data_IF_567687205524
#
_entry.id   IF_567687205524
#
_cell.length_a   1.000
_cell.length_b   1.000
_cell.length_c   1.000
_cell.angle_alpha   90.00
_cell.angle_beta   90.00
_cell.angle_gamma   90.00
#
_symmetry.space_group_name_H-M   'P 1'
#
loop_
_entity.id
_entity.type
_entity.pdbx_description
1 polymer ?
#
# COMPACT_ATOMS: atom_id res chain seq x y z
N UNK A 1 18.75 -13.07 -25.27
CA UNK A 1 19.17 -11.45 -24.98
C UNK A 1 20.51 -11.44 -24.09
N UNK A 2 21.75 -10.71 -24.35
CA UNK A 2 22.68 -11.15 -23.09
C UNK A 2 22.21 -9.89 -22.07
N UNK A 3 23.24 -10.30 -20.84
CA UNK A 3 22.63 -10.00 -20.00
C UNK A 3 23.39 -8.17 -19.62
N UNK A 4 22.56 -7.13 -19.64
CA UNK A 4 22.79 -6.34 -19.65
C UNK A 4 23.07 -6.02 -17.91
N UNK A 5 23.26 -6.52 -16.82
CA UNK A 5 23.54 -5.90 -15.00
C UNK A 5 25.35 -5.87 -15.29
N UNK A 6 25.64 -6.41 -15.71
CA UNK A 6 27.27 -6.29 -15.58
C UNK A 6 27.82 -4.99 -15.83
N UNK A 7 27.13 -4.51 -17.53
CA UNK A 7 27.28 -3.14 -17.88
C UNK A 7 26.78 -1.90 -16.58
N UNK A 8 25.84 -1.88 -16.00
CA UNK A 8 25.57 -1.09 -14.84
C UNK A 8 25.98 -1.77 -13.41
N UNK A 9 26.88 -2.31 -12.90
CA UNK A 9 27.69 -2.88 -12.32
C UNK A 9 28.73 -1.68 -11.35
N UNK A 10 28.21 -1.80 -10.18
CA UNK A 10 28.95 -0.24 -9.84
C UNK A 10 28.69 0.98 -9.97
N UNK A 11 27.59 1.22 -10.67
CA UNK A 11 27.38 2.65 -11.46
C UNK A 11 26.13 2.85 -10.63
N UNK A 12 25.35 2.58 -9.33
CA UNK A 12 24.72 3.28 -9.14
C UNK A 12 24.63 4.86 -8.37
N UNK A 13 23.70 5.48 -8.81
CA UNK A 13 23.59 6.97 -8.68
C UNK A 13 24.55 7.77 -9.81
N UNK A 14 25.22 7.03 -10.61
CA UNK A 14 25.88 8.05 -11.57
C UNK A 14 25.37 8.30 -13.22
N UNK A 15 25.32 9.07 -14.05
CA UNK A 15 24.97 9.07 -15.61
C UNK A 15 25.39 8.07 -16.41
N UNK A 16 24.73 7.43 -17.35
CA UNK A 16 25.24 6.12 -17.87
C UNK A 16 24.20 7.12 -19.38
N UNK A 17 24.87 6.60 -20.29
CA UNK A 17 24.77 7.15 -21.79
C UNK A 17 24.59 5.31 -22.39
N UNK A 18 23.16 5.46 -22.96
CA UNK A 18 22.41 4.30 -23.22
C UNK A 18 22.64 4.27 -24.82
N UNK A 19 23.22 3.74 -25.94
CA UNK A 19 22.81 3.41 -26.94
C UNK A 19 21.47 2.35 -27.48
N UNK A 20 20.45 3.03 -27.83
CA UNK A 20 18.63 2.50 -27.89
C UNK A 20 18.46 2.41 -29.29
N UNK A 21 18.44 0.87 -29.74
CA UNK A 21 18.05 0.25 -31.05
C UNK A 21 16.29 0.09 -30.86
N UNK A 22 15.21 0.88 -31.48
CA UNK A 22 13.87 -0.23 -31.06
C UNK A 22 14.18 -0.69 -32.70
N UNK A 23 13.71 -2.04 -32.29
CA UNK A 23 13.43 -3.27 -33.32
C UNK A 23 12.01 -2.56 -34.04
N UNK A 24 10.97 -2.27 -33.91
CA UNK A 24 10.02 -2.02 -34.26
C UNK A 24 10.06 -1.17 -35.74
N UNK A 25 10.76 0.15 -34.93
CA UNK A 25 10.68 1.19 -36.13
C UNK A 25 12.37 1.21 -36.93
N UNK A 26 13.25 0.98 -36.56
CA UNK A 26 14.36 0.80 -36.79
C UNK A 26 15.28 1.69 -36.42
N UNK A 27 14.62 2.51 -35.62
CA UNK A 27 15.25 3.84 -34.63
C UNK A 27 16.72 3.29 -33.88
N UNK A 28 17.19 3.86 -34.18
CA UNK A 28 18.47 4.14 -33.04
C UNK A 28 18.29 5.86 -32.55
N UNK A 29 18.63 6.22 -31.07
CA UNK A 29 18.87 7.38 -30.41
C UNK A 29 19.73 6.99 -29.39
N UNK A 30 20.19 8.10 -28.69
CA UNK A 30 21.15 7.63 -27.01
C UNK A 30 20.44 8.16 -26.57
N UNK A 31 20.25 7.97 -24.70
CA UNK A 31 19.72 8.35 -24.20
C UNK A 31 20.55 8.32 -22.25
N UNK A 32 20.72 9.00 -21.85
CA UNK A 32 21.32 9.52 -20.77
C UNK A 32 20.64 8.45 -19.62
N UNK A 33 20.44 8.14 -18.84
CA UNK A 33 19.52 7.76 -17.67
C UNK A 33 21.05 7.91 -16.38
N UNK A 34 20.24 7.55 -15.38
CA UNK A 34 20.92 8.01 -14.08
C UNK A 34 20.76 6.48 -13.30
N UNK A 35 21.89 5.84 -13.39
CA UNK A 35 21.63 4.19 -12.93
C UNK A 35 20.91 4.35 -11.32
N UNK A 36 19.91 3.25 -10.92
CA UNK A 36 19.82 3.07 -9.82
C UNK A 36 20.58 1.47 -8.74
N UNK A 37 20.23 1.48 -7.53
CA UNK A 37 20.62 0.47 -6.85
C UNK A 37 19.25 -0.27 -7.10
N UNK A 38 19.64 -2.03 -7.16
CA UNK A 38 18.96 -2.76 -6.71
C UNK A 38 17.83 -2.65 -5.84
N UNK A 39 18.30 -2.11 -4.27
CA UNK A 39 16.75 -1.71 -3.69
C UNK A 39 15.93 -0.90 -4.07
N UNK A 40 16.55 0.27 -4.56
CA UNK A 40 15.44 1.63 -5.44
C UNK A 40 14.89 1.18 -6.57
N UNK A 41 15.30 -0.05 -7.05
CA UNK A 41 14.57 -0.33 -8.26
C UNK A 41 13.56 -1.16 -7.60
N UNK A 42 13.59 -2.23 -6.63
CA UNK A 42 12.60 -3.02 -5.70
C UNK A 42 11.76 -2.14 -4.96
N UNK A 43 12.01 -0.99 -4.57
CA UNK A 43 10.98 0.24 -4.02
C UNK A 43 9.92 1.22 -4.86
N UNK A 44 10.73 1.03 -6.20
CA UNK A 44 9.85 1.52 -7.32
C UNK A 44 8.92 0.38 -7.66
N UNK A 45 9.22 -1.16 -8.12
CA UNK A 45 8.66 -2.07 -8.46
C UNK A 45 6.96 -2.57 -7.30
N UNK A 46 7.74 -2.55 -6.41
CA UNK A 46 6.62 -2.07 -4.97
C UNK A 46 5.44 -1.10 -5.18
N UNK A 47 6.21 0.21 -5.74
CA UNK A 47 5.11 0.93 -5.57
C UNK A 47 4.10 1.13 -6.49
N UNK A 48 4.79 0.42 -7.45
CA UNK A 48 3.90 0.66 -9.40
C UNK A 48 3.48 -0.65 -8.78
N UNK A 49 3.23 -1.76 -7.98
CA UNK A 49 2.21 -2.82 -8.07
C UNK A 49 1.29 -2.20 -6.92
N UNK A 50 1.60 -1.41 -5.79
CA UNK A 50 0.87 -1.14 -4.80
C UNK A 50 -0.44 -0.18 -5.20
N UNK A 51 0.61 0.74 -6.43
CA UNK A 51 -0.34 1.71 -7.16
C UNK A 51 -1.32 0.84 -8.43
N UNK A 52 -0.78 0.13 -8.81
CA UNK A 52 -1.92 -0.85 -9.52
C UNK A 52 -3.07 -1.73 -8.98
N UNK A 53 -2.55 -2.22 -7.94
CA UNK A 53 -3.73 -2.82 -7.06
C UNK A 53 -5.05 -2.00 -6.29
N UNK A 54 -4.61 -0.65 -6.44
CA UNK A 54 -5.41 0.36 -6.28
C UNK A 54 -5.79 1.11 -7.04
N UNK A 55 -5.74 1.01 -8.12
CA UNK A 55 -6.30 1.30 -9.76
C UNK A 55 -7.62 0.58 -9.98
N UNK A 56 -6.84 -0.97 -9.63
CA UNK A 56 -7.55 -1.89 -10.27
C UNK A 56 -9.18 -1.87 -9.10
N UNK A 57 -9.10 -1.93 -7.43
CA UNK A 57 -9.67 -1.15 -6.54
C UNK A 57 -10.56 -0.64 -6.74
N UNK A 58 -10.16 0.52 -7.30
CA UNK A 58 -10.81 2.03 -8.15
C UNK A 58 -11.73 1.86 -8.61
N UNK A 59 -10.97 0.78 -9.62
CA UNK A 59 -12.06 0.69 -11.18
C UNK A 59 -13.28 -0.32 -10.88
N UNK A 60 -12.57 -1.20 -10.34
CA UNK A 60 -14.07 -2.56 -9.83
C UNK A 60 -15.19 -2.20 -8.95
N UNK A 61 -14.78 -0.71 -8.13
CA UNK A 61 -15.33 -0.74 -7.29
C UNK A 61 -16.63 0.70 -7.42
N UNK A 62 -15.80 1.51 -8.82
CA UNK A 62 -16.38 2.54 -9.22
C UNK A 62 -16.37 3.62 -7.88
N UNK A 63 -15.22 3.39 -7.40
CA UNK A 63 -14.20 4.39 -6.39
C UNK A 63 -14.76 4.41 -5.05
N UNK A 64 -15.77 3.46 -4.77
CA UNK A 64 -16.14 3.32 -3.70
C UNK A 64 -15.43 2.65 -2.41
N UNK A 65 -14.58 1.67 -2.38
CA UNK A 65 -13.69 1.09 -2.22
C UNK A 65 -12.10 1.55 -1.83
N UNK A 66 -12.05 1.84 -1.06
CA UNK A 66 -10.03 2.28 -0.77
C UNK A 66 -9.30 0.98 -0.80
N UNK A 67 -7.92 0.67 -0.69
CA UNK A 67 -6.67 -0.15 -0.89
C UNK A 67 -5.76 0.88 -0.41
N UNK A 68 -5.14 -0.01 0.68
CA UNK A 68 -4.11 0.14 1.45
C UNK A 68 -3.21 -1.43 1.69
N UNK A 69 -2.26 -0.79 1.19
CA UNK A 69 -1.36 -1.53 1.54
C UNK A 69 -0.04 -2.11 2.62
N UNK A 70 -0.40 -2.98 3.90
CA UNK A 70 0.78 -2.77 4.75
C UNK A 70 2.14 -3.75 5.18
N UNK A 71 3.08 -2.81 4.09
CA UNK A 71 4.45 -3.40 3.72
C UNK A 71 5.21 -3.61 4.54
N UNK A 72 5.06 -3.57 6.22
CA UNK A 72 6.08 -4.01 6.93
C UNK A 72 5.16 -4.15 8.56
N UNK A 73 5.35 -4.60 9.77
CA UNK A 73 5.17 -4.51 10.69
C UNK A 73 5.60 -3.23 11.66
N UNK A 74 6.00 -2.00 10.77
CA UNK A 74 6.79 -1.03 11.86
C UNK A 74 5.75 0.18 11.97
N UNK A 75 6.79 1.03 12.59
CA UNK A 75 5.73 2.47 12.61
C UNK A 75 5.80 3.13 11.15
N UNK A 76 7.01 3.34 10.64
CA UNK A 76 7.10 3.35 9.58
C UNK A 76 5.51 3.32 8.13
N UNK A 77 5.50 2.01 8.05
CA UNK A 77 4.41 1.82 7.57
C UNK A 77 3.04 1.94 8.05
N UNK A 78 2.90 2.34 9.51
CA UNK A 78 1.99 2.46 10.23
C UNK A 78 1.41 3.95 9.68
N UNK A 79 2.37 4.82 10.14
CA UNK A 79 2.11 5.99 9.32
C UNK A 79 1.77 6.70 8.29
N UNK A 80 2.13 5.55 7.03
CA UNK A 80 1.61 5.35 5.64
C UNK A 80 0.36 4.82 5.70
N UNK A 81 0.21 3.55 5.89
CA UNK A 81 -1.51 3.62 6.75
C UNK A 81 -2.40 4.39 6.96
N UNK A 82 -1.68 5.02 8.10
CA UNK A 82 -2.54 5.64 9.18
C UNK A 82 -3.36 7.17 8.12
N UNK A 83 -2.22 7.50 7.12
CA UNK A 83 -2.55 8.87 6.49
C UNK A 83 -3.48 8.41 5.16
N UNK A 84 -2.99 7.30 4.65
CA UNK A 84 -4.15 6.80 3.85
C UNK A 84 -5.56 6.22 3.71
N UNK A 85 -5.54 5.63 4.84
CA UNK A 85 -6.91 4.99 5.71
C UNK A 85 -7.93 6.66 5.81
N UNK A 86 -7.69 7.67 6.94
CA UNK A 86 -8.22 8.63 7.45
C UNK A 86 -8.03 9.85 6.19
N UNK A 87 -7.06 9.66 5.35
CA UNK A 87 -6.78 11.28 4.46
C UNK A 87 -7.55 10.39 3.18
N UNK A 88 -7.01 9.82 2.22
CA UNK A 88 -7.31 9.31 0.79
C UNK A 88 -8.61 8.59 0.85
N UNK A 89 -8.78 7.40 2.14
CA UNK A 89 -9.87 6.62 1.82
C UNK A 89 -11.17 7.24 2.66
N UNK A 90 -11.38 8.20 3.21
CA UNK A 90 -11.87 9.17 4.45
C UNK A 90 -13.61 8.91 3.80
N UNK A 91 -13.51 9.11 2.52
CA UNK A 91 -14.60 9.57 1.81
C UNK A 91 -15.37 7.88 1.52
N UNK A 92 -14.42 6.76 1.28
CA UNK A 92 -14.83 5.55 1.11
C UNK A 92 -15.64 5.04 1.65
N UNK A 93 -16.50 3.81 0.71
CA UNK A 93 -17.73 3.39 1.71
C UNK A 93 -17.29 2.31 2.69
N UNK A 94 -16.00 1.36 1.89
CA UNK A 94 -14.96 0.27 2.91
C UNK A 94 -13.35 0.29 2.49
N UNK A 95 -12.83 -0.62 2.97
CA UNK A 95 -11.31 -0.47 2.87
C UNK A 95 -11.22 -1.86 2.66
N UNK A 96 -9.87 -1.92 1.46
CA UNK A 96 -9.34 -3.46 1.93
C UNK A 96 -7.95 -3.21 2.34
N UNK A 97 -7.79 -3.72 3.44
CA UNK A 97 -6.20 -4.03 3.88
C UNK A 97 -5.47 -4.88 3.49
N UNK A 98 -4.46 -4.69 2.70
CA UNK A 98 -3.73 -5.62 1.97
C UNK A 98 -2.27 -5.94 3.27
N UNK A 99 -2.55 -7.36 3.26
CA UNK A 99 -1.07 -7.26 3.80
C UNK A 99 -0.33 -8.50 3.46
N UNK A 100 -0.63 -9.01 2.62
CA UNK A 100 0.05 -9.85 1.52
C UNK A 100 1.66 -9.76 1.56
N UNK A 101 2.73 -10.41 1.73
CA UNK A 101 4.29 -10.54 1.32
C UNK A 101 4.40 -9.53 2.37
N UNK A 102 3.88 -9.80 3.89
CA UNK A 102 4.55 -8.65 4.96
C UNK A 102 5.73 -9.67 5.83
N UNK A 103 6.77 -9.31 5.91
CA UNK A 103 7.72 -10.26 6.51
C UNK A 103 7.19 -9.98 8.20
N UNK A 104 6.63 -9.11 8.83
CA UNK A 104 6.39 -8.88 10.01
C UNK A 104 6.99 -7.80 10.66
N UNK A 105 7.21 -7.95 11.99
CA UNK A 105 7.49 -6.92 13.01
C UNK A 105 6.60 -6.65 14.15
N UNK A 106 6.37 -5.48 14.75
CA UNK A 106 5.26 -5.64 15.88
C UNK A 106 4.11 -4.04 15.55
N UNK A 107 2.51 -4.67 15.24
CA UNK A 107 1.75 -3.56 14.29
C UNK A 107 0.53 -3.82 14.94
N UNK A 108 0.56 -5.07 15.06
CA UNK A 108 -0.89 -5.84 15.10
C UNK A 108 -1.71 -4.98 16.01
N UNK A 109 -1.81 -4.61 17.05
CA UNK A 109 -2.78 -3.85 17.93
C UNK A 109 -2.99 -2.53 17.54
N UNK A 110 -2.43 -1.43 16.69
CA UNK A 110 -2.03 -0.04 16.54
C UNK A 110 -3.04 -0.41 15.12
N UNK A 111 -2.62 -1.66 14.30
CA UNK A 111 -3.71 -1.86 13.38
C UNK A 111 -5.22 -2.15 13.51
N UNK A 112 -5.10 -3.16 14.36
CA UNK A 112 -6.29 -3.03 15.05
C UNK A 112 -7.15 -2.32 16.17
N UNK A 113 -6.72 -1.23 16.44
CA UNK A 113 -7.29 0.06 17.09
C UNK A 113 -7.61 0.70 16.17
N UNK A 114 -6.64 0.98 14.39
CA UNK A 114 -7.54 1.79 14.16
C UNK A 114 -8.85 1.15 13.34
N UNK A 115 -8.50 -0.04 12.88
CA UNK A 115 -9.79 -0.64 12.09
C UNK A 115 -10.68 -0.84 12.79
N UNK A 116 -10.63 -0.51 14.11
CA UNK A 116 -11.95 -1.24 15.25
C UNK A 116 -13.00 -0.52 15.48
N UNK A 117 -12.57 1.10 14.65
CA UNK A 117 -13.75 2.29 15.50
C UNK A 117 -14.31 1.72 15.29
N UNK A 118 -15.68 2.29 16.41
CA UNK A 118 -17.40 2.47 16.30
C UNK A 118 -17.64 3.92 16.78
N UNK A 119 -18.16 4.24 16.31
CA UNK A 119 -18.99 6.05 16.38
C UNK A 119 -19.62 5.82 17.41
N UNK A 120 -19.19 6.93 18.30
CA UNK A 120 -19.74 7.22 19.59
C UNK A 120 -20.87 8.70 19.57
N UNK A 121 -20.16 9.07 18.64
CA UNK A 121 -20.70 11.15 18.66
C UNK A 121 -21.23 11.65 17.35
N UNK A 122 -21.72 12.32 16.75
CA UNK A 122 -21.79 13.15 15.54
C UNK A 122 -21.92 14.46 15.54
N UNK A 123 -21.42 15.19 14.91
CA UNK A 123 -21.14 16.67 15.07
C UNK A 123 -22.13 17.41 13.71
N UNK A 124 -23.44 17.94 14.44
CA UNK A 124 -24.40 18.15 13.16
C UNK A 124 -24.67 20.36 13.24
N UNK A 125 -23.67 20.48 13.62
CA UNK A 125 -24.15 22.18 13.82
C UNK A 125 -25.29 22.66 12.70
N UNK A 126 -26.07 23.03 13.38
CA UNK A 126 -27.36 23.69 12.26
C UNK A 126 -27.29 22.66 10.95
N UNK A 127 -27.80 21.52 11.73
CA UNK A 127 -27.92 20.06 11.04
C UNK A 127 -27.11 19.61 9.81
N UNK A 128 -26.13 20.77 9.62
CA UNK A 128 -24.95 19.71 8.91
C UNK A 128 -24.25 19.12 9.57
N UNK A 129 -23.80 18.03 8.88
CA UNK A 129 -23.29 17.20 9.41
C UNK A 129 -21.74 17.51 8.82
N UNK A 130 -20.75 17.80 9.72
CA UNK A 130 -19.58 17.82 9.72
C UNK A 130 -18.20 16.64 10.10
N UNK A 131 -18.90 15.55 11.09
CA UNK A 131 -18.08 14.59 11.43
C UNK A 131 -18.26 13.62 12.26
N UNK A 132 -17.67 12.62 12.67
CA UNK A 132 -18.06 11.55 13.57
C UNK A 132 -16.66 11.60 14.50
N UNK A 133 -16.83 11.15 15.64
CA UNK A 133 -15.75 10.68 16.65
C UNK A 133 -15.81 8.96 17.23
N UNK A 134 -14.71 8.06 17.05
CA UNK A 134 -13.10 8.84 16.67
C UNK A 134 -13.34 9.33 15.73
N UNK A 135 -12.01 10.47 15.66
CA UNK A 135 -11.76 10.84 14.24
C UNK A 135 -10.60 10.09 13.76
N UNK A 136 -9.56 9.63 14.68
CA UNK A 136 -8.60 8.52 14.79
C UNK A 136 -8.56 7.61 14.20
N UNK A 137 -9.97 6.91 13.92
CA UNK A 137 -10.10 5.14 13.59
C UNK A 137 -11.03 5.48 12.35
N UNK A 138 -10.82 4.18 11.92
CA UNK A 138 -11.80 3.64 11.09
C UNK A 138 -13.23 3.44 11.32
N UNK A 139 -14.38 3.35 10.93
CA UNK A 139 -15.38 3.50 11.17
C UNK A 139 -16.71 2.88 9.92
N UNK A 140 -15.72 2.55 9.16
CA UNK A 140 -16.57 1.56 7.89
C UNK A 140 -16.53 0.57 7.91
N UNK A 141 -16.79 -0.30 7.06
CA UNK A 141 -16.19 -1.84 6.66
C UNK A 141 -14.97 -2.09 6.14
N UNK A 142 -14.30 -3.24 6.65
CA UNK A 142 -12.98 -3.44 6.45
C UNK A 142 -12.83 -4.69 6.13
N UNK A 143 -11.76 -5.28 5.16
CA UNK A 143 -11.55 -6.46 4.80
C UNK A 143 -10.27 -6.71 4.71
N UNK A 144 -9.86 -7.87 5.08
CA UNK A 144 -7.99 -7.84 5.05
C UNK A 144 -7.59 -8.90 3.96
N UNK A 145 -6.81 -8.91 3.15
CA UNK A 145 -6.06 -9.79 2.57
C UNK A 145 -4.71 -10.15 3.36
N UNK A 146 -4.81 -11.77 2.74
CA UNK A 146 -3.45 -12.64 3.28
C UNK A 146 -3.15 -13.39 2.30
N UNK A 147 -1.96 -14.09 2.40
CA UNK A 147 -1.51 -14.82 1.89
C UNK A 147 -0.38 -15.73 2.47
N UNK A 148 0.27 -17.07 2.02
CA UNK A 148 0.85 -17.91 2.68
C UNK A 148 2.42 -17.30 3.80
N UNK A 149 2.75 -16.81 2.78
CA UNK A 149 4.50 -15.99 3.05
C UNK A 149 3.87 -15.27 4.02
N UNK A 150 2.79 -14.82 4.53
CA UNK A 150 2.68 -13.40 5.63
C UNK A 150 3.64 -14.23 6.83
N UNK A 151 4.56 -13.70 7.16
CA UNK A 151 5.64 -13.82 8.68
C UNK A 151 5.44 -13.10 9.96
N UNK A 152 5.43 -14.16 11.28
CA UNK A 152 5.58 -13.19 12.40
C UNK A 152 4.01 -12.79 12.64
N UNK A 153 4.40 -11.41 12.77
CA UNK A 153 3.17 -10.11 13.28
C UNK A 153 2.48 -10.13 11.88
N UNK A 154 3.02 -10.40 10.73
CA UNK A 154 2.07 -10.03 9.85
C UNK A 154 1.22 -11.66 9.57
N UNK A 155 1.42 -12.96 10.36
CA UNK A 155 0.85 -13.79 10.39
C UNK A 155 -0.25 -13.64 11.70
N UNK A 156 0.34 -13.12 12.83
CA UNK A 156 -0.61 -12.65 13.80
C UNK A 156 -1.80 -12.28 13.79
N UNK A 157 -1.40 -11.10 12.91
CA UNK A 157 -2.60 -9.63 12.65
C UNK A 157 -3.99 -10.43 12.56
N UNK A 158 -4.08 -10.98 11.43
CA UNK A 158 -5.17 -11.92 11.17
C UNK A 158 -5.97 -12.49 11.96
N UNK A 159 -5.39 -13.34 12.70
CA UNK A 159 -6.04 -13.69 14.14
C UNK A 159 -6.32 -12.66 14.96
N UNK A 160 -6.07 -11.78 14.94
CA UNK A 160 -6.25 -10.38 16.33
C UNK A 160 -7.61 -10.23 15.22
N UNK A 161 -7.14 -9.42 14.38
CA UNK A 161 -8.34 -9.26 13.18
C UNK A 161 -9.53 -9.98 12.92
N UNK A 162 -9.83 -11.18 13.42
CA UNK A 162 -10.94 -12.47 13.43
C UNK A 162 -11.24 -12.12 14.40
N UNK A 163 -10.62 -12.53 15.26
CA UNK A 163 -10.87 -12.72 17.17
C UNK A 163 -12.05 -11.35 17.39
N UNK A 164 -11.52 -10.22 17.30
CA UNK A 164 -11.75 -9.14 17.34
C UNK A 164 -13.29 -8.41 16.33
N UNK A 165 -13.80 -9.51 15.87
CA UNK A 165 -14.40 -9.66 14.57
C UNK A 165 -14.39 -8.12 13.97
N UNK A 166 -13.13 -7.62 13.41
CA UNK A 166 -13.21 -6.34 13.19
C UNK A 166 -13.78 -6.24 11.36
N UNK A 167 -13.28 -7.00 11.08
CA UNK A 167 -13.79 -7.22 9.03
C UNK A 167 -13.88 -9.04 8.80
N UNK A 168 -13.79 -9.07 7.96
CA UNK A 168 -13.58 -10.37 6.81
C UNK A 168 -12.44 -10.30 6.73
N UNK A 169 -11.66 -11.72 6.80
CA UNK A 169 -10.23 -12.29 5.82
C UNK A 169 -10.45 -12.53 4.74
N UNK A 170 -9.50 -12.43 3.82
CA UNK A 170 -9.61 -13.30 2.35
C UNK A 170 -8.62 -13.26 2.24
#
# INVERSE_FOLDING_TARGET
GQDYFPLLEGKAGRKVLLAIYNPATGKRFDITIKAISTGEQSNLLYKRWVERCRNIVDKLSEDRIGYVHVKGMDSQSFREVYSEVLGRCRNKEAIIVDTRHNGGGWLHDDLATLLSGKEYQRFVPRGQYIGSDPFNKWLKPSCVLVCEDNYSNAHGFPWVYKELKIGKLI
#
